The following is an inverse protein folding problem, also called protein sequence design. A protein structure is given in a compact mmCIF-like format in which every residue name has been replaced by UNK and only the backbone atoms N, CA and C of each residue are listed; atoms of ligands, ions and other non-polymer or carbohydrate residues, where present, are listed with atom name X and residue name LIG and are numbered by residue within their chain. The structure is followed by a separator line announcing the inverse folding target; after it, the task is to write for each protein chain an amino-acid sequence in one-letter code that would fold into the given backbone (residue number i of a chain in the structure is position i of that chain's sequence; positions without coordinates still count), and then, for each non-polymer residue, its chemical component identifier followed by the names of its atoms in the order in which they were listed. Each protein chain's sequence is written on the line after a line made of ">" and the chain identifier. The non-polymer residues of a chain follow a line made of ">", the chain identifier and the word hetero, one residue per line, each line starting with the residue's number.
data_IF_872211139293
#
_entry.id   IF_872211139293
#
_cell.length_a   1.000
_cell.length_b   1.000
_cell.length_c   1.000
_cell.angle_alpha   90.00
_cell.angle_beta   90.00
_cell.angle_gamma   90.00
#
_symmetry.space_group_name_H-M   'P 1'
#
loop_
_entity.id
_entity.type
_entity.pdbx_description
1 polymer ?
#
# COMPACT_ATOMS: atom_id res chain seq x y z
N UNK A 1 42.83 38.90 -7.91
CA UNK A 1 43.02 37.57 -8.35
C UNK A 1 41.95 37.30 -7.15
N UNK A 2 40.58 37.44 -7.08
CA UNK A 2 39.99 37.13 -5.66
C UNK A 2 38.03 36.97 -5.95
N UNK A 3 38.18 36.11 -7.04
CA UNK A 3 36.76 36.08 -7.13
C UNK A 3 36.27 34.64 -7.01
N UNK A 4 37.18 33.75 -6.62
CA UNK A 4 36.61 32.46 -6.28
C UNK A 4 36.51 31.42 -5.10
N UNK A 5 36.49 32.22 -4.36
CA UNK A 5 36.18 31.82 -3.21
C UNK A 5 34.95 31.33 -2.34
N UNK A 6 34.03 32.65 -2.50
CA UNK A 6 32.96 32.75 -2.63
C UNK A 6 31.88 31.81 -3.55
N UNK A 7 32.21 31.87 -4.37
CA UNK A 7 31.58 30.76 -5.37
C UNK A 7 31.03 29.56 -4.61
N UNK A 8 32.20 28.96 -4.41
CA UNK A 8 33.18 27.73 -3.94
C UNK A 8 32.78 27.30 -2.79
N UNK A 9 32.23 27.82 -1.71
CA UNK A 9 31.59 28.26 -0.24
C UNK A 9 29.75 28.33 -0.49
N UNK A 10 29.45 29.13 -1.44
CA UNK A 10 27.94 28.37 -1.79
C UNK A 10 27.63 27.45 -2.26
N UNK A 11 27.92 26.85 -3.24
CA UNK A 11 28.13 25.32 -3.38
C UNK A 11 28.39 23.93 -2.58
N UNK A 12 29.35 24.40 -1.62
CA UNK A 12 29.10 23.23 -0.32
C UNK A 12 28.07 23.54 0.48
N UNK A 13 27.89 24.81 0.62
CA UNK A 13 26.53 25.17 1.66
C UNK A 13 24.92 24.74 1.13
N UNK A 14 24.75 24.60 -0.03
CA UNK A 14 23.84 24.15 -0.99
C UNK A 14 23.71 22.35 -0.80
N UNK A 15 24.91 22.15 -0.64
CA UNK A 15 24.97 20.72 -1.13
C UNK A 15 24.75 19.99 0.30
N UNK A 16 25.26 20.63 1.12
CA UNK A 16 24.90 19.56 2.31
C UNK A 16 23.38 20.45 3.31
N UNK A 17 22.95 21.49 2.71
CA UNK A 17 21.50 21.57 3.05
C UNK A 17 20.69 20.70 2.43
N UNK A 18 20.59 20.17 1.05
CA UNK A 18 19.95 19.43 0.83
C UNK A 18 20.23 17.94 0.66
N UNK A 19 21.43 17.75 1.24
CA UNK A 19 21.81 16.64 1.86
C UNK A 19 21.21 16.16 3.07
N UNK A 20 20.75 17.23 3.79
CA UNK A 20 19.99 17.12 5.02
C UNK A 20 18.45 16.62 4.62
N UNK A 21 17.68 17.25 3.92
CA UNK A 21 16.27 17.58 3.56
C UNK A 21 16.03 16.21 2.79
N UNK A 22 17.03 15.86 1.94
CA UNK A 22 16.98 14.48 1.50
C UNK A 22 16.65 13.04 2.60
N UNK A 23 17.40 13.64 3.62
CA UNK A 23 17.60 12.65 4.55
C UNK A 23 16.53 12.73 5.76
N UNK A 24 15.97 13.86 5.92
CA UNK A 24 14.88 13.86 6.86
C UNK A 24 13.90 13.21 5.85
N UNK A 25 13.91 13.18 4.42
CA UNK A 25 12.50 13.00 3.63
C UNK A 25 12.85 11.33 3.42
N UNK A 26 14.13 10.73 3.72
CA UNK A 26 13.80 9.01 3.93
C UNK A 26 13.62 8.64 5.06
N UNK A 27 14.07 9.39 5.82
CA UNK A 27 13.78 9.41 7.33
C UNK A 27 11.74 9.16 7.59
N UNK A 28 11.27 10.35 7.13
CA UNK A 28 9.72 10.29 6.80
C UNK A 28 8.80 8.72 6.04
N UNK A 29 9.90 8.69 5.03
CA UNK A 29 9.05 7.45 3.82
C UNK A 29 9.15 6.42 4.59
N UNK A 30 10.22 6.16 5.74
CA UNK A 30 10.23 5.07 6.55
C UNK A 30 9.91 4.68 7.11
N UNK A 31 9.36 5.72 8.06
CA UNK A 31 8.51 5.77 9.45
C UNK A 31 7.33 6.08 9.30
N UNK A 32 6.49 6.57 8.31
CA UNK A 32 5.39 6.11 8.23
C UNK A 32 4.75 6.22 6.85
N UNK A 33 5.14 5.74 5.67
CA UNK A 33 4.58 5.03 5.13
C UNK A 33 4.28 3.55 4.53
N UNK A 34 3.21 2.97 5.08
CA UNK A 34 2.69 1.67 4.69
C UNK A 34 1.47 1.62 3.53
N UNK A 35 2.18 0.07 3.15
CA UNK A 35 1.47 0.06 1.68
C UNK A 35 0.90 -1.89 1.75
N UNK A 36 -0.15 -2.05 0.87
CA UNK A 36 -0.68 -3.26 1.00
C UNK A 36 -1.05 -3.60 -0.32
N UNK A 37 -0.65 -4.48 -0.99
CA UNK A 37 -0.92 -4.62 -2.69
C UNK A 37 -1.24 -6.50 -2.80
N UNK A 38 -2.11 -6.58 -3.21
CA UNK A 38 -2.31 -8.47 -3.37
C UNK A 38 -1.68 -8.98 -4.34
N UNK A 39 -1.57 -7.95 -5.57
CA UNK A 39 -0.25 -8.93 -6.64
C UNK A 39 1.29 -8.39 -6.05
N UNK A 40 1.84 -9.66 -5.72
CA UNK A 40 3.38 -9.41 -5.67
C UNK A 40 4.51 -8.62 -6.36
N UNK A 41 3.94 -8.45 -7.64
CA UNK A 41 4.32 -8.12 -8.80
C UNK A 41 4.54 -6.46 -8.67
N UNK A 42 3.52 -6.05 -7.94
CA UNK A 42 2.68 -4.39 -7.89
C UNK A 42 4.03 -4.31 -6.03
N UNK A 43 4.06 -5.23 -5.33
CA UNK A 43 4.54 -4.88 -4.15
C UNK A 43 6.26 -4.52 -4.15
N UNK A 44 6.50 -5.31 -5.40
CA UNK A 44 8.15 -5.38 -5.48
C UNK A 44 8.21 -3.74 -6.24
N UNK A 45 7.68 -3.57 -7.21
CA UNK A 45 7.65 -2.58 -7.83
C UNK A 45 7.47 -1.35 -6.97
N UNK A 46 6.79 -0.99 -6.11
CA UNK A 46 6.35 -0.17 -4.93
C UNK A 46 8.04 -0.15 -4.11
N UNK A 47 8.42 -1.54 -3.71
CA UNK A 47 9.57 -1.49 -2.86
C UNK A 47 10.43 -1.02 -3.84
N UNK A 48 10.92 -1.22 -4.95
CA UNK A 48 11.88 -0.52 -5.77
C UNK A 48 11.69 0.88 -5.86
N UNK A 49 10.27 1.87 -6.21
CA UNK A 49 10.35 2.67 -6.33
C UNK A 49 10.60 3.78 -5.47
N UNK A 50 10.19 3.32 -3.71
CA UNK A 50 10.64 3.69 -2.83
C UNK A 50 12.07 3.76 -2.53
N UNK A 51 12.76 2.47 -3.03
CA UNK A 51 14.46 2.20 -2.54
C UNK A 51 14.46 3.81 -3.69
N UNK A 52 14.62 3.83 -5.03
CA UNK A 52 14.98 4.79 -5.98
C UNK A 52 15.19 6.08 -5.15
N UNK A 53 13.12 6.61 -4.75
CA UNK A 53 13.38 7.59 -4.12
C UNK A 53 13.77 8.46 -3.14
N UNK A 54 14.63 7.13 -2.15
CA UNK A 54 15.49 7.26 -1.20
C UNK A 54 17.17 6.48 -0.98
N UNK A 55 17.37 6.13 -2.03
CA UNK A 55 18.62 6.02 -2.65
C UNK A 55 19.46 7.06 -2.37
N UNK A 56 21.09 6.49 -2.08
CA UNK A 56 21.75 8.04 -2.08
C UNK A 56 22.99 6.75 -1.98
N UNK A 57 24.07 7.75 -2.74
CA UNK A 57 25.58 7.25 -3.24
C UNK A 57 26.32 6.80 -2.13
N UNK A 58 25.99 7.37 -0.56
CA UNK A 58 27.16 7.12 0.15
C UNK A 58 26.86 6.68 1.70
N UNK A 59 25.15 5.65 1.76
CA UNK A 59 24.71 4.85 2.85
C UNK A 59 23.94 4.23 2.19
N UNK A 60 24.67 2.72 2.60
CA UNK A 60 23.90 1.25 2.66
C UNK A 60 22.43 1.54 2.53
N UNK A 61 21.65 0.29 2.11
CA UNK A 61 20.37 0.88 2.47
C UNK A 61 19.47 0.29 3.60
N UNK A 62 18.98 0.75 3.54
CA UNK A 62 18.49 0.52 4.89
C UNK A 62 16.89 -0.10 4.45
N UNK A 63 17.16 -1.70 5.25
CA UNK A 63 15.11 -2.42 4.39
C UNK A 63 13.60 -1.32 4.66
N UNK A 64 13.55 -1.02 3.29
CA UNK A 64 11.99 -0.41 3.33
C UNK A 64 11.05 -2.23 3.45
N UNK A 65 11.32 -3.38 3.19
CA UNK A 65 10.62 -4.31 2.92
C UNK A 65 9.27 -4.72 3.45
N UNK A 66 9.80 -4.15 5.22
CA UNK A 66 8.59 -4.41 6.40
C UNK A 66 7.57 -3.61 6.07
N UNK A 67 7.00 -2.38 5.39
CA UNK A 67 6.17 -1.11 5.47
C UNK A 67 5.57 -1.55 4.03
N UNK A 68 6.31 -2.29 3.56
CA UNK A 68 5.12 -2.78 1.54
C UNK A 68 4.95 -3.94 1.94
N UNK A 69 4.20 -4.55 1.92
CA UNK A 69 3.32 -6.34 2.32
C UNK A 69 2.60 -6.52 1.28
N UNK A 70 2.76 -8.15 0.54
CA UNK A 70 1.77 -8.67 0.12
C UNK A 70 0.15 -9.12 0.81
N UNK A 71 -0.61 -8.71 0.38
CA UNK A 71 -2.06 -8.91 1.46
C UNK A 71 -2.97 -8.42 0.55
N UNK A 72 -4.36 -8.95 0.78
CA UNK A 72 -5.30 -8.39 0.43
C UNK A 72 -5.68 -7.56 1.97
N UNK A 73 -6.09 -6.17 1.71
CA UNK A 73 -6.36 -5.25 2.46
C UNK A 73 -7.73 -5.49 2.87
N UNK A 74 -8.30 -5.77 2.46
CA UNK A 74 -10.31 -6.16 2.46
C UNK A 74 -10.50 -7.28 3.36
N UNK A 75 -9.78 -7.66 3.33
CA UNK A 75 -10.34 -9.00 4.58
C UNK A 75 -9.27 -9.89 5.51
N UNK A 76 -10.07 -9.57 7.11
CA UNK A 76 -8.54 -10.10 7.99
C UNK A 76 -8.66 -11.43 8.31
N UNK A 77 -8.11 -12.00 9.35
CA UNK A 77 -8.69 -13.51 9.79
C UNK A 77 -9.26 -14.24 9.84
N UNK A 78 -10.53 -13.42 10.17
CA UNK A 78 -11.82 -13.45 10.72
C UNK A 78 -12.69 -14.03 9.71
N UNK A 79 -12.07 -13.41 8.36
CA UNK A 79 -13.47 -13.97 6.92
C UNK A 79 -13.25 -15.48 7.21
N UNK A 80 -11.86 -16.67 7.71
CA UNK A 80 -12.33 -18.28 8.10
C UNK A 80 -12.79 -18.72 8.63
N UNK A 81 -13.25 -17.68 9.80
CA UNK A 81 -14.58 -18.19 11.58
C UNK A 81 -15.05 -18.88 11.21
N UNK A 82 -16.11 -18.15 9.54
CA UNK A 82 -17.44 -18.81 8.60
C UNK A 82 -18.03 -19.24 8.10
N UNK A 83 -16.60 -19.56 6.79
CA UNK A 83 -16.80 -20.01 5.57
C UNK A 83 -16.32 -20.79 5.81
N UNK A 84 -16.77 -22.11 5.61
CA UNK A 84 -16.35 -23.26 5.10
C UNK A 84 -14.54 -23.36 5.06
N UNK A 85 -14.08 -24.71 5.94
CA UNK A 85 -12.71 -25.37 6.53
C UNK A 85 -11.59 -24.87 5.36
N UNK A 86 -10.92 -24.03 5.93
CA UNK A 86 -9.75 -23.77 5.07
C UNK A 86 -9.26 -24.78 4.55
N UNK A 87 -9.15 -25.98 4.75
CA UNK A 87 -9.11 -27.25 4.20
C UNK A 87 -9.48 -27.32 3.00
N UNK A 88 -10.91 -27.13 2.50
CA UNK A 88 -11.32 -26.89 0.90
C UNK A 88 -11.28 -26.16 0.28
N UNK A 89 -10.39 -24.92 0.46
CA UNK A 89 -10.22 -24.21 -0.77
C UNK A 89 -8.43 -25.05 -1.11
N UNK A 90 -8.45 -24.65 -2.60
CA UNK A 90 -7.05 -25.23 -3.22
C UNK A 90 -6.26 -23.71 -2.92
N UNK A 91 -4.76 -24.29 -3.46
CA UNK A 91 -3.45 -23.52 -2.76
C UNK A 91 -3.97 -22.28 -3.88
N UNK A 92 -4.68 -21.86 -5.06
CA UNK A 92 -4.67 -21.06 -6.08
C UNK A 92 -6.04 -20.06 -5.48
N UNK A 93 -6.91 -20.77 -4.65
CA UNK A 93 -7.70 -20.02 -4.37
C UNK A 93 -6.99 -19.20 -2.22
N UNK A 94 -6.39 -19.94 -1.81
CA UNK A 94 -6.08 -19.36 -0.90
C UNK A 94 -4.83 -18.01 -1.48
N UNK A 95 -4.46 -18.13 -2.13
CA UNK A 95 -3.11 -17.06 -3.06
C UNK A 95 -4.48 -16.36 -3.33
N UNK A 96 -5.48 -16.44 -3.85
CA UNK A 96 -6.54 -15.03 -4.00
C UNK A 96 -7.42 -14.58 -3.38
N UNK A 97 -7.08 -15.45 -2.09
CA UNK A 97 -7.94 -14.45 -0.88
C UNK A 97 -6.53 -13.72 -0.22
N UNK A 98 -5.83 -14.61 0.42
CA UNK A 98 -4.33 -13.70 1.24
C UNK A 98 -5.01 -13.03 1.99
N UNK A 99 -5.83 -13.45 3.36
CA UNK A 99 -6.18 -12.35 4.30
C UNK A 99 -5.24 -11.28 5.07
N UNK A 100 -5.23 -10.76 5.07
CA UNK A 100 -4.54 -9.95 5.56
C UNK A 100 -4.79 -9.15 6.84
N UNK A 101 -4.34 -9.48 7.96
CA UNK A 101 -3.90 -8.99 9.36
C UNK A 101 -3.90 -8.11 9.52
N UNK A 102 -4.19 -6.96 9.36
CA UNK A 102 -3.49 -5.28 9.98
C UNK A 102 -2.52 -5.01 11.44
N UNK A 103 -3.62 -5.60 12.55
CA UNK A 103 -2.49 -5.34 13.60
C UNK A 103 -1.92 -6.19 13.96
N UNK A 104 -1.34 -7.73 13.04
CA UNK A 104 -0.65 -8.42 13.27
C UNK A 104 0.89 -7.70 12.45
N UNK A 105 0.20 -7.47 11.34
CA UNK A 105 1.17 -6.80 10.40
C UNK A 105 2.24 -5.91 10.44
N UNK A 106 1.74 -4.66 11.31
CA UNK A 106 2.04 -3.37 11.63
C UNK A 106 1.69 -3.21 13.31
N UNK A 107 2.61 -4.01 13.74
CA UNK A 107 1.99 -3.89 15.52
C UNK A 107 2.81 -2.50 15.86
N UNK A 108 3.44 -2.14 15.57
CA UNK A 108 4.27 -0.49 15.94
C UNK A 108 3.46 0.58 15.35
N UNK A 109 2.55 0.30 14.88
CA UNK A 109 1.63 1.44 14.05
C UNK A 109 0.10 1.10 14.93
N UNK A 110 -0.30 0.28 15.16
CA UNK A 110 -1.33 0.18 16.55
C UNK A 110 -1.07 0.08 17.21
N UNK A 111 0.02 0.00 18.20
CA UNK A 111 0.36 0.43 19.23
C UNK A 111 0.69 1.58 19.65
N UNK A 112 0.57 2.63 18.79
CA UNK A 112 0.40 3.94 18.65
C UNK A 112 -0.85 4.33 18.29
N UNK A 113 -1.94 3.84 18.25
CA UNK A 113 -3.26 4.65 18.04
C UNK A 113 -3.58 4.02 16.35
N UNK A 114 -3.19 3.30 15.34
CA UNK A 114 -3.34 3.20 14.39
C UNK A 114 -2.50 4.47 13.31
N UNK A 115 -3.36 4.27 12.31
CA UNK A 115 -3.35 4.97 11.33
C UNK A 115 -3.96 6.44 11.25
N UNK A 116 -2.99 7.34 11.00
CA UNK A 116 -3.98 9.22 10.99
C UNK A 116 -4.21 8.83 9.92
N UNK A 117 -4.25 8.24 8.44
CA UNK A 117 -4.66 8.72 7.46
C UNK A 117 -4.36 7.18 6.59
N UNK A 118 -5.84 6.64 6.28
CA UNK A 118 -5.79 5.65 4.94
C UNK A 118 -6.32 6.63 3.45
N UNK A 119 -5.58 5.96 2.44
CA UNK A 119 -5.39 6.45 1.27
C UNK A 119 -5.51 5.30 0.13
N UNK A 120 -6.61 4.87 -0.65
CA UNK A 120 -6.55 3.75 -1.82
C UNK A 120 -7.52 3.89 -2.69
N UNK A 121 -6.90 3.67 -3.94
CA UNK A 121 -7.44 3.37 -5.16
C UNK A 121 -8.13 2.27 -5.36
N UNK A 122 -9.55 1.46 -4.50
CA UNK A 122 -9.72 0.21 -4.48
C UNK A 122 -10.60 0.05 -5.82
N UNK A 123 -10.56 -1.45 -6.24
CA UNK A 123 -10.53 -2.18 -7.66
C UNK A 123 -12.39 -1.17 -7.77
N UNK A 124 -12.98 -1.19 -9.00
CA UNK A 124 -13.80 -0.21 -9.30
C UNK A 124 -15.03 -1.41 -9.99
N UNK A 125 -15.58 -2.10 -9.43
CA UNK A 125 -16.47 -3.29 -9.86
C UNK A 125 -17.98 -2.32 -10.72
N UNK A 126 -17.55 -3.01 -12.10
CA UNK A 126 -18.61 -2.62 -13.15
C UNK A 126 -19.85 -3.00 -12.92
N UNK A 127 -20.89 -2.79 -12.36
CA UNK A 127 -22.44 -3.10 -11.77
C UNK A 127 -22.59 -4.37 -13.16
N UNK A 128 -22.71 -3.58 -14.05
CA UNK A 128 -22.93 -4.55 -15.64
C UNK A 128 -22.28 -6.12 -15.38
N UNK A 129 -21.00 -6.12 -15.01
CA UNK A 129 -20.79 -7.55 -14.86
C UNK A 129 -21.30 -8.28 -13.63
N UNK A 130 -22.02 -7.67 -12.57
CA UNK A 130 -22.54 -8.10 -11.70
C UNK A 130 -23.97 -8.94 -12.07
N UNK A 131 -24.89 -7.78 -13.06
CA UNK A 131 -26.02 -8.61 -13.87
C UNK A 131 -25.64 -9.69 -14.52
N UNK A 132 -25.17 -10.32 -15.39
CA UNK A 132 -24.33 -11.54 -15.96
C UNK A 132 -23.99 -12.54 -15.16
N UNK A 133 -23.60 -12.52 -13.77
CA UNK A 133 -23.08 -13.45 -12.51
C UNK A 133 -23.93 -13.63 -11.70
N UNK A 134 -25.01 -13.29 -11.68
CA UNK A 134 -26.23 -12.89 -10.14
C UNK A 134 -27.81 -13.28 -11.16
N UNK A 135 -28.42 -13.87 -11.91
CA UNK A 135 -29.38 -14.24 -12.58
C UNK A 135 -31.05 -13.42 -11.82
N UNK A 136 -30.37 -14.07 -10.65
CA UNK A 136 -31.41 -13.66 -9.07
C UNK A 136 -31.28 -12.25 -8.75
N UNK A 137 -30.42 -11.91 -8.91
CA UNK A 137 -30.04 -10.07 -8.65
C UNK A 137 -31.04 -9.23 -9.91
N UNK A 138 -31.02 -9.85 -10.73
CA UNK A 138 -31.77 -8.80 -12.31
C UNK A 138 -32.87 -9.12 -12.07
N UNK A 139 -33.49 -9.90 -11.18
CA UNK A 139 -34.55 -10.16 -11.01
C UNK A 139 -34.97 -8.86 -9.69
N UNK A 140 -34.26 -8.97 -9.20
CA UNK A 140 -34.58 -8.04 -7.50
C UNK A 140 -34.61 -6.44 -7.77
N UNK A 141 -33.69 -5.90 -8.91
CA UNK A 141 -33.41 -4.59 -9.69
C UNK A 141 -34.64 -4.40 -10.43
N UNK A 142 -35.11 -5.59 -11.07
CA UNK A 142 -36.23 -4.78 -11.91
C UNK A 142 -37.15 -4.27 -11.29
N UNK A 143 -37.53 -5.34 -10.01
CA UNK A 143 -38.85 -5.21 -9.46
C UNK A 143 -38.61 -4.18 -8.41
N UNK A 144 -37.90 -3.49 -7.84
CA UNK A 144 -37.56 -1.97 -7.48
C UNK A 144 -37.77 -0.91 -8.25
N UNK A 145 -38.27 -0.91 -8.78
CA UNK A 145 -38.46 0.09 -10.27
C UNK A 145 -39.98 0.78 -9.94
N UNK A 146 -40.28 2.21 -9.21
CA UNK A 146 -41.18 2.43 -8.43
C UNK A 146 -42.13 2.65 -10.14
N UNK A 147 -43.65 1.42 -10.22
CA UNK A 147 -44.25 2.39 -10.93
C UNK A 147 -44.81 3.28 -11.01
N UNK A 148 -44.13 4.27 -11.73
CA UNK A 148 -44.82 5.67 -12.51
C UNK A 148 -46.24 5.58 -12.50
N UNK A 149 -47.00 5.65 -11.84
CA UNK A 149 -48.30 6.17 -11.93
C UNK A 149 -48.15 7.40 -11.98
#
# INVERSE_FOLDING_TARGET
>A
MARGAGLRRQITKGRAEKDSDDALIADILKSNIYGIDINPASVEIARLALWLHTARGDKPLSSLDENIREGNSLIGSDFYKGQIDLALYDDIQRERLNAFDWETAFPIVFARGGFDAVVGNPPYVKLQNFELSMPIWRCFCATAAPVSG
#
